data_IF_203460260062
#
_entry.id   IF_203460260062
#
_cell.length_a   1.000
_cell.length_b   1.000
_cell.length_c   1.000
_cell.angle_alpha   90.00
_cell.angle_beta   90.00
_cell.angle_gamma   90.00
#
_symmetry.space_group_name_H-M   'P 1'
#
loop_
_entity.id
_entity.type
_entity.pdbx_description
1 polymer ?
#
# COMPACT_ATOMS: atom_id res chain seq x y z
N UNK A 1 58.30 -2.81 14.55
CA UNK A 1 57.27 -2.32 13.72
C UNK A 1 56.26 -3.15 13.91
N UNK A 2 55.39 -3.78 14.15
CA UNK A 2 54.35 -4.62 14.58
C UNK A 2 52.96 -4.70 15.75
N UNK A 3 52.64 -3.62 15.46
CA UNK A 3 51.42 -2.65 16.48
C UNK A 3 50.39 -1.80 15.36
N UNK A 4 50.72 -1.50 13.93
CA UNK A 4 49.46 -0.95 13.14
C UNK A 4 48.30 -1.57 12.40
N UNK A 5 49.07 -3.19 12.19
CA UNK A 5 48.30 -4.17 11.39
C UNK A 5 47.01 -4.48 11.85
N UNK A 6 46.88 -4.61 12.96
CA UNK A 6 45.64 -5.51 13.76
C UNK A 6 44.68 -4.47 13.92
N UNK A 7 44.97 -2.93 13.96
CA UNK A 7 43.60 -2.41 14.20
C UNK A 7 42.87 -2.36 12.99
N UNK A 8 43.45 -2.24 11.07
CA UNK A 8 42.70 -1.84 10.29
C UNK A 8 41.61 -2.93 10.06
N UNK A 9 42.12 -4.60 10.48
CA UNK A 9 41.57 -5.55 10.19
C UNK A 9 40.52 -5.57 10.77
N UNK A 10 39.97 -5.05 12.37
CA UNK A 10 39.24 -4.96 13.29
C UNK A 10 38.28 -4.64 12.65
N UNK A 11 38.44 -3.13 12.29
CA UNK A 11 37.45 -2.07 11.47
C UNK A 11 36.96 -2.93 10.09
N UNK A 12 37.29 -3.41 9.28
CA UNK A 12 36.26 -4.39 8.22
C UNK A 12 35.49 -5.46 8.61
N UNK A 13 36.14 -6.05 9.50
CA UNK A 13 35.44 -7.14 9.62
C UNK A 13 34.06 -6.63 10.98
N UNK A 14 33.69 -5.44 11.44
CA UNK A 14 32.77 -4.76 11.66
C UNK A 14 31.41 -4.06 10.71
N UNK A 15 32.22 -3.87 9.60
CA UNK A 15 31.44 -3.63 8.49
C UNK A 15 30.60 -4.27 7.72
N UNK A 16 30.89 -5.81 7.89
CA UNK A 16 30.47 -7.05 7.29
C UNK A 16 29.32 -7.40 8.31
N UNK A 17 29.56 -7.41 9.02
CA UNK A 17 28.64 -7.94 10.15
C UNK A 17 27.26 -7.14 10.26
N UNK A 18 27.45 -5.76 10.16
CA UNK A 18 26.18 -5.17 10.09
C UNK A 18 25.33 -5.73 8.87
N UNK A 19 24.08 -6.02 9.33
CA UNK A 19 23.00 -6.38 8.16
C UNK A 19 22.96 -5.02 7.17
N UNK A 20 22.64 -4.58 6.36
CA UNK A 20 22.25 -4.43 5.18
C UNK A 20 21.02 -3.33 5.90
N UNK A 21 21.47 -2.26 6.83
CA UNK A 21 20.81 -1.16 7.18
C UNK A 21 20.02 -1.15 6.19
N UNK A 22 18.35 -1.74 5.93
CA UNK A 22 17.57 -1.69 4.71
C UNK A 22 17.29 -0.26 4.82
N UNK A 23 16.96 0.50 3.48
CA UNK A 23 16.94 1.71 3.50
C UNK A 23 15.60 1.72 3.78
N UNK A 24 14.84 2.28 5.23
CA UNK A 24 13.66 1.97 4.87
C UNK A 24 13.31 2.81 6.14
N UNK A 25 14.25 3.05 7.45
CA UNK A 25 13.64 3.91 8.82
C UNK A 25 13.10 5.21 8.92
N UNK A 26 13.67 5.68 7.70
CA UNK A 26 13.08 7.33 7.38
C UNK A 26 11.88 7.53 7.02
N UNK A 27 10.99 6.68 6.73
CA UNK A 27 9.92 6.51 5.71
C UNK A 27 8.70 6.37 6.40
N UNK A 28 8.64 5.52 7.31
CA UNK A 28 7.28 5.14 8.28
C UNK A 28 7.27 6.04 9.29
N UNK A 29 6.38 7.33 8.39
CA UNK A 29 5.43 7.87 9.02
C UNK A 29 4.56 6.50 9.51
N UNK A 30 4.15 6.63 11.20
CA UNK A 30 3.06 5.91 11.51
C UNK A 30 1.97 5.33 10.41
N UNK A 31 2.00 4.42 10.41
CA UNK A 31 0.62 3.95 9.39
C UNK A 31 -0.61 4.28 10.40
N UNK A 32 -1.07 5.14 10.29
CA UNK A 32 -2.58 5.05 10.41
C UNK A 32 -3.83 4.12 10.62
N UNK A 33 -4.46 3.76 11.77
CA UNK A 33 -5.49 2.74 11.81
C UNK A 33 -6.91 3.35 11.55
N UNK A 34 -6.73 3.65 10.12
CA UNK A 34 -7.30 3.84 9.12
C UNK A 34 -8.79 3.19 9.31
N UNK A 35 -8.93 1.74 9.76
CA UNK A 35 -9.84 0.82 10.02
C UNK A 35 -10.97 1.27 11.26
N UNK A 36 -10.51 2.17 12.02
CA UNK A 36 -10.87 3.23 13.49
C UNK A 36 -11.64 4.38 12.64
N UNK A 37 -11.36 5.38 11.82
CA UNK A 37 -11.95 6.15 10.93
C UNK A 37 -13.29 6.10 11.08
N UNK A 38 -14.07 6.84 10.90
CA UNK A 38 -15.43 7.12 11.10
C UNK A 38 -15.99 8.37 10.68
N UNK A 39 -17.02 8.69 9.73
CA UNK A 39 -18.23 7.21 9.26
C UNK A 39 -17.14 6.64 8.28
N UNK A 40 -17.87 5.63 7.71
CA UNK A 40 -17.17 4.84 6.30
C UNK A 40 -18.33 4.55 5.31
N UNK A 41 -18.19 4.67 4.09
CA UNK A 41 -18.90 4.23 2.91
C UNK A 41 -18.11 2.74 2.69
N UNK A 42 -18.88 1.99 1.71
CA UNK A 42 -18.48 1.02 1.48
C UNK A 42 -18.73 0.68 -0.20
N UNK A 43 -17.73 0.73 -1.08
CA UNK A 43 -17.98 -0.08 -2.64
C UNK A 43 -17.37 -1.01 -2.98
N UNK A 44 -17.81 -1.52 -3.89
CA UNK A 44 -18.25 -2.97 -4.51
C UNK A 44 -18.18 -3.03 -5.71
N UNK A 45 -16.95 -2.43 -6.58
CA UNK A 45 -16.77 -2.70 -7.55
C UNK A 45 -16.93 -3.97 -8.38
N UNK A 46 -16.69 -4.82 -7.91
CA UNK A 46 -16.20 -6.52 -8.11
C UNK A 46 -17.46 -7.38 -7.30
N UNK A 47 -17.62 -8.47 -7.05
CA UNK A 47 -18.29 -9.16 -6.26
C UNK A 47 -17.03 -9.71 -5.60
N UNK A 48 -15.81 -9.82 -5.64
CA UNK A 48 -14.75 -10.27 -5.57
C UNK A 48 -13.82 -9.41 -4.76
N UNK A 49 -14.02 -8.12 -5.08
CA UNK A 49 -13.17 -7.13 -4.53
C UNK A 49 -14.43 -5.86 -3.89
N UNK A 50 -13.35 -5.15 -2.62
CA UNK A 50 -14.18 -4.40 -1.74
C UNK A 50 -13.30 -3.65 -1.62
N UNK A 51 -13.92 -1.84 -1.15
CA UNK A 51 -13.03 -1.14 -1.20
C UNK A 51 -14.14 -0.09 0.19
N UNK A 52 -13.21 0.10 1.51
CA UNK A 52 -14.04 0.82 2.20
C UNK A 52 -13.42 1.90 2.63
N UNK A 53 -14.11 3.13 2.49
CA UNK A 53 -13.35 4.81 3.04
C UNK A 53 -13.98 5.04 4.41
N UNK A 54 -13.13 6.13 4.73
CA UNK A 54 -13.35 6.28 6.17
C UNK A 54 -13.14 7.65 6.35
N UNK A 55 -13.54 8.32 7.28
CA UNK A 55 -13.11 9.97 7.28
C UNK A 55 -12.11 9.78 9.10
N UNK A 56 -11.46 10.75 8.53
CA UNK A 56 -10.46 10.44 9.96
C UNK A 56 -11.60 11.66 10.89
N UNK A 57 -11.59 10.82 12.31
CA UNK A 57 -12.46 11.55 13.41
C UNK A 57 -11.58 12.98 13.59
N UNK A 58 -10.70 13.14 13.56
CA UNK A 58 -10.02 14.20 14.35
C UNK A 58 -10.09 15.44 13.39
N UNK A 59 -11.21 15.54 12.96
CA UNK A 59 -11.59 17.17 12.36
C UNK A 59 -10.75 17.39 11.68
N UNK A 60 -9.68 16.54 10.49
CA UNK A 60 -8.64 17.31 9.56
C UNK A 60 -9.66 17.12 7.80
N UNK A 61 -10.87 15.99 7.78
CA UNK A 61 -11.45 16.59 6.38
C UNK A 61 -10.75 15.25 6.05
N UNK A 62 -9.52 14.44 6.34
CA UNK A 62 -8.84 13.43 5.76
C UNK A 62 -10.02 12.00 5.43
N UNK A 63 -9.50 11.43 4.12
CA UNK A 63 -10.42 9.88 3.95
C UNK A 63 -9.18 9.30 3.67
N UNK A 64 -9.31 8.09 4.65
CA UNK A 64 -8.92 6.90 4.03
C UNK A 64 -9.32 5.87 3.34
N UNK A 65 -8.82 4.85 2.75
CA UNK A 65 -9.22 3.82 2.31
C UNK A 65 -8.90 2.42 2.42
N UNK A 66 -9.65 1.44 2.60
CA UNK A 66 -9.02 0.11 2.79
C UNK A 66 -9.20 -0.77 2.02
N UNK A 67 -8.52 -1.91 1.56
CA UNK A 67 -8.98 -2.74 -0.14
C UNK A 67 -9.00 -4.06 0.54
N UNK A 68 -9.68 -4.93 0.00
CA UNK A 68 -10.24 -6.35 0.48
C UNK A 68 -10.34 -6.76 -0.47
N UNK A 69 -9.78 -8.30 -1.18
CA UNK A 69 -10.51 -9.53 -1.41
C UNK A 69 -11.24 -10.47 -1.02
N UNK A 70 -12.58 -10.61 -1.24
CA UNK A 70 -13.28 -11.38 -0.74
C UNK A 70 -13.70 -12.39 -1.46
N UNK A 71 -13.20 -13.63 -0.47
CA UNK A 71 -13.07 -14.43 -0.69
C UNK A 71 -14.44 -16.00 0.30
N UNK A 72 -14.41 -16.92 -0.12
CA UNK A 72 -15.55 -17.66 0.31
C UNK A 72 -14.91 -18.19 1.95
N UNK A 73 -13.60 -18.08 2.39
CA UNK A 73 -13.55 -17.68 3.96
C UNK A 73 -13.69 -16.16 4.72
N UNK A 74 -14.42 -15.79 3.66
CA UNK A 74 -13.92 -14.32 4.29
C UNK A 74 -13.33 -12.68 3.51
N UNK A 75 -12.87 -11.64 4.41
CA UNK A 75 -12.16 -11.03 3.77
C UNK A 75 -10.71 -11.01 3.79
N UNK A 76 -9.84 -11.51 2.73
CA UNK A 76 -8.07 -10.82 2.65
C UNK A 76 -7.91 -9.05 2.81
N UNK A 77 -6.87 -9.14 3.13
CA UNK A 77 -6.53 -7.13 3.31
C UNK A 77 -5.29 -7.22 2.30
N UNK A 78 -5.68 -6.14 1.13
CA UNK A 78 -5.31 -6.05 0.55
C UNK A 78 -3.90 -4.99 0.44
N UNK A 79 -4.39 -3.83 1.14
CA UNK A 79 -4.00 -2.30 1.39
C UNK A 79 -4.77 -1.19 1.97
N UNK A 80 -3.95 -0.11 2.28
CA UNK A 80 -4.73 1.14 2.74
C UNK A 80 -4.05 2.19 1.93
N UNK A 81 -4.71 3.22 2.40
CA UNK A 81 -4.29 4.71 1.64
C UNK A 81 -5.27 5.35 2.61
N UNK A 82 -4.90 6.79 2.26
CA UNK A 82 -4.90 7.82 3.40
C UNK A 82 -3.96 8.98 3.16
N UNK A 83 -4.65 10.49 3.13
CA UNK A 83 -3.71 11.84 3.09
C UNK A 83 -4.89 11.93 1.64
N UNK A 84 -5.86 11.50 1.52
CA UNK A 84 -6.84 12.40 0.87
C UNK A 84 -7.81 13.31 1.04
N UNK A 85 -8.20 14.56 0.69
CA UNK A 85 -8.79 15.43 1.25
C UNK A 85 -10.21 16.11 0.45
N UNK A 86 -10.91 16.35 0.48
CA UNK A 86 -12.02 17.70 -0.50
C UNK A 86 -10.89 18.67 -0.79
N UNK A 87 -11.37 19.24 -1.86
CA UNK A 87 -10.71 20.08 -2.58
C UNK A 87 -11.75 21.16 -2.04
N UNK A 88 -10.73 22.50 -1.54
CA UNK A 88 -11.40 23.58 -1.02
C UNK A 88 -11.97 24.44 -2.40
N UNK A 89 -13.59 24.86 -2.33
CA UNK A 89 -13.73 25.40 -3.00
C UNK A 89 -14.48 24.96 -4.24
N UNK A 90 -14.66 24.06 -4.78
CA UNK A 90 -15.13 23.28 -5.65
C UNK A 90 -16.40 22.21 -5.65
N UNK A 91 -17.24 22.64 -6.39
CA UNK A 91 -18.56 21.27 -6.18
C UNK A 91 -18.00 19.76 -6.52
N UNK A 92 -17.28 19.59 -6.69
CA UNK A 92 -17.17 17.97 -6.94
C UNK A 92 -15.47 18.08 -7.22
N UNK A 93 -14.91 17.01 -6.32
CA UNK A 93 -13.35 16.51 -6.14
C UNK A 93 -12.92 16.50 -5.08
N UNK A 94 -11.49 15.32 -5.23
CA UNK A 94 -10.72 14.74 -3.98
C UNK A 94 -9.33 14.76 -4.72
N UNK A 95 -8.49 15.39 -3.51
CA UNK A 95 -7.06 16.03 -3.54
C UNK A 95 -6.58 14.89 -3.30
N UNK A 96 -5.27 13.83 -3.99
CA UNK A 96 -4.58 13.00 -3.79
C UNK A 96 -3.66 13.45 -3.64
N UNK A 97 -2.89 15.02 -3.91
CA UNK A 97 -1.84 15.06 -4.04
C UNK A 97 -0.48 14.66 -2.45
N UNK A 98 -1.39 14.45 -1.53
CA UNK A 98 -0.83 13.92 -0.42
C UNK A 98 -1.40 12.43 -0.08
N UNK A 99 -1.69 11.76 -1.21
CA UNK A 99 -1.70 10.37 -0.74
C UNK A 99 -0.72 9.57 -0.69
N UNK A 100 -0.76 8.99 0.37
CA UNK A 100 0.22 7.46 0.59
C UNK A 100 -0.76 6.05 1.04
N UNK A 101 0.12 5.39 0.60
CA UNK A 101 -0.30 4.02 0.25
C UNK A 101 0.38 3.05 0.66
N UNK A 102 0.13 2.20 0.94
CA UNK A 102 0.72 0.95 1.36
C UNK A 102 0.14 -0.39 0.56
N UNK A 103 0.85 -1.32 0.20
CA UNK A 103 -0.24 -2.71 -0.57
C UNK A 103 0.30 -3.41 0.13
N UNK A 104 -0.35 -5.13 0.88
CA UNK A 104 0.07 -6.14 1.05
C UNK A 104 0.82 -6.60 0.16
N UNK A 105 1.57 -7.69 0.38
CA UNK A 105 2.15 -8.44 -0.87
C UNK A 105 1.87 -10.09 -1.28
N UNK A 106 1.47 -10.70 -1.83
CA UNK A 106 1.39 -12.24 -1.42
C UNK A 106 1.93 -12.70 -0.20
N UNK A 107 3.35 -12.22 0.07
CA UNK A 107 4.12 -12.95 0.66
C UNK A 107 4.10 -12.14 2.51
N UNK A 108 2.74 -11.62 2.52
CA UNK A 108 2.52 -10.58 3.72
C UNK A 108 3.30 -9.39 4.12
N UNK A 109 4.63 -9.23 3.24
CA UNK A 109 4.94 -8.19 3.08
C UNK A 109 4.16 -6.76 3.07
N UNK A 110 4.87 -5.59 3.45
CA UNK A 110 4.41 -4.35 3.41
C UNK A 110 4.95 -4.15 2.08
N UNK A 111 4.40 -3.18 1.21
CA UNK A 111 4.92 -2.39 0.01
C UNK A 111 4.21 -0.98 0.11
N UNK A 112 5.33 -0.12 0.07
CA UNK A 112 4.86 1.64 0.65
C UNK A 112 4.93 2.38 -0.93
N UNK A 113 4.09 2.36 -1.25
CA UNK A 113 3.94 3.80 -2.35
C UNK A 113 4.32 4.99 -2.53
N UNK A 114 4.99 5.54 -3.50
CA UNK A 114 5.86 6.78 -3.89
C UNK A 114 4.20 8.22 -3.19
N UNK A 115 5.18 8.97 -2.34
CA UNK A 115 4.19 10.32 -2.39
C UNK A 115 3.63 10.54 -3.34
N UNK A 116 2.02 10.76 -3.29
CA UNK A 116 1.26 10.87 -4.46
C UNK A 116 1.04 9.74 -4.94
N UNK A 117 1.53 8.66 -4.86
CA UNK A 117 1.63 7.40 -5.90
C UNK A 117 -0.36 6.87 -5.45
N UNK A 118 -1.23 6.72 -6.75
CA UNK A 118 -2.43 5.70 -6.78
C UNK A 118 -2.15 4.61 -6.84
N UNK A 119 -2.90 3.38 -6.06
CA UNK A 119 -2.83 2.44 -6.28
C UNK A 119 -3.82 2.07 -8.04
N UNK A 120 -2.96 1.37 -9.01
CA UNK A 120 -3.69 1.43 -10.08
C UNK A 120 -4.52 0.04 -9.82
N UNK A 121 -5.65 -0.17 -10.77
CA UNK A 121 -6.87 -1.19 -10.41
C UNK A 121 -6.87 -1.64 -12.21
N UNK A 122 -6.38 -2.47 -12.97
CA UNK A 122 -6.50 -3.35 -13.91
C UNK A 122 -7.43 -4.67 -13.91
N UNK A 123 -9.02 -4.48 -14.19
CA UNK A 123 -9.68 -5.48 -14.52
C UNK A 123 -8.87 -6.91 -15.40
N UNK A 124 -8.86 -8.07 -14.91
CA UNK A 124 -8.55 -8.75 -16.17
C UNK A 124 -9.94 -9.59 -16.68
N UNK A 125 -10.05 -9.43 -17.60
CA UNK A 125 -10.96 -10.27 -18.73
C UNK A 125 -11.01 -12.14 -18.74
N UNK A 126 -12.03 -12.52 -18.56
CA UNK A 126 -11.84 -13.81 -19.36
C UNK A 126 -12.00 -13.68 -21.34
N UNK A 127 -11.40 -15.36 -21.12
CA UNK A 127 -11.51 -15.26 -23.19
C UNK A 127 -12.39 -14.80 -24.00
N UNK A 128 -13.16 -14.30 -22.91
CA UNK A 128 -14.64 -13.57 -23.90
C UNK A 128 -14.23 -12.23 -24.31
N UNK A 129 -13.62 -11.89 -23.01
CA UNK A 129 -13.45 -10.00 -22.88
C UNK A 129 -14.83 -9.16 -22.27
N UNK A 130 -15.53 -10.49 -21.60
CA UNK A 130 -16.69 -9.68 -21.18
C UNK A 130 -17.11 -9.46 -19.66
N UNK A 131 -16.37 -10.83 -18.94
CA UNK A 131 -16.42 -11.33 -17.61
C UNK A 131 -15.19 -10.83 -17.12
N UNK A 132 -15.10 -9.27 -15.88
CA UNK A 132 -14.08 -9.39 -14.95
C UNK A 132 -13.94 -11.11 -14.01
N UNK A 133 -12.48 -11.54 -14.13
CA UNK A 133 -12.89 -13.18 -13.47
C UNK A 133 -11.14 -12.22 -12.69
N UNK A 134 -10.91 -11.23 -12.55
CA UNK A 134 -9.43 -10.59 -11.58
C UNK A 134 -9.26 -9.65 -11.60
N UNK A 135 -9.12 -8.73 -10.94
CA UNK A 135 -8.04 -7.40 -10.17
C UNK A 135 -6.36 -7.84 -10.30
N UNK A 136 -5.55 -6.89 -11.15
CA UNK A 136 -4.47 -6.38 -10.98
C UNK A 136 -4.34 -5.23 -10.10
N UNK A 137 -3.26 -5.74 -9.74
CA UNK A 137 -3.60 -4.05 -8.51
C UNK A 137 -1.71 -3.61 -8.79
N UNK A 138 -1.34 -2.22 -9.07
CA UNK A 138 -0.37 -1.94 -9.02
C UNK A 138 0.11 -0.64 -8.06
N UNK A 139 1.39 -0.80 -7.37
CA UNK A 139 1.79 0.72 -6.88
C UNK A 139 2.73 0.89 -6.96
N UNK A 140 3.14 2.49 -7.43
CA UNK A 140 4.50 2.75 -7.83
C UNK A 140 5.44 3.17 -6.34
N UNK A 141 6.57 2.23 -6.16
CA UNK A 141 7.51 2.83 -4.83
C UNK A 141 8.36 3.90 -5.24
N UNK A 142 9.17 5.38 -3.99
CA UNK A 142 9.74 5.99 -4.14
C UNK A 142 10.60 5.74 -5.20
N UNK A 143 11.62 4.80 -5.19
CA UNK A 143 12.71 4.59 -6.28
C UNK A 143 12.10 4.24 -7.37
N UNK A 144 11.02 4.11 -7.74
CA UNK A 144 10.46 4.01 -8.73
C UNK A 144 10.25 2.43 -9.38
N UNK A 145 10.45 1.56 -8.41
CA UNK A 145 9.92 0.32 -7.98
C UNK A 145 8.45 0.06 -8.33
N UNK A 146 8.03 -0.76 -8.63
CA UNK A 146 7.13 -1.29 -8.85
C UNK A 146 6.27 -2.64 -7.78
N UNK A 147 5.34 -2.32 -7.02
CA UNK A 147 4.33 -3.66 -6.71
C UNK A 147 3.51 -4.12 -7.30
N UNK A 148 2.99 -5.22 -7.55
CA UNK A 148 2.40 -5.82 -8.32
C UNK A 148 1.64 -7.03 -7.57
N UNK A 149 -0.07 -7.35 -7.50
CA UNK A 149 -0.80 -8.05 -6.68
C UNK A 149 -2.28 -8.28 -7.59
N UNK A 150 -2.13 -9.72 -7.83
CA UNK A 150 -3.43 -10.02 -8.47
C UNK A 150 -4.32 -10.89 -7.52
N UNK A 151 -5.44 -10.86 -7.63
CA UNK A 151 -6.57 -11.47 -7.24
C UNK A 151 -7.48 -11.90 -7.91
N UNK A 152 -7.86 -12.75 -8.15
CA UNK A 152 -9.05 -13.79 -9.08
C UNK A 152 -10.22 -13.60 -8.42
N UNK A 153 -11.38 -13.70 -8.96
CA UNK A 153 -12.22 -14.37 -8.60
C UNK A 153 -12.45 -15.38 -8.21
N UNK A 154 -13.13 -16.00 -6.95
CA UNK A 154 -12.68 -17.46 -6.80
C UNK A 154 -13.75 -18.35 -7.81
N UNK A 155 -12.77 -19.56 -8.03
CA UNK A 155 -13.28 -21.14 -9.19
C UNK A 155 -14.76 -21.67 -7.69
N UNK A 156 -15.72 -20.46 -8.47
CA UNK A 156 -17.06 -21.22 -7.52
C UNK A 156 -17.15 -23.39 -8.12
#
# INVERSE_FOLDING_TARGET
MRRRLATLALLLAVAILLPPVARGEGQERAIPNVERWRPCETRRPYPFFETVFCMNPNGSGEIGAHAYHLTARGRVFLGKAWGVRKKWGGLFGLNYANIRAVMMLEDGRLFFGARGAKPEFVPILDTSGVETIGLRIRLKGPDGSYAKRVIKKDAH
#
